data_IF_592180160238
#
_entry.id   IF_592180160238
#
_cell.length_a   1.000
_cell.length_b   1.000
_cell.length_c   1.000
_cell.angle_alpha   90.00
_cell.angle_beta   90.00
_cell.angle_gamma   90.00
#
_symmetry.space_group_name_H-M   'P 1'
#
loop_
_entity.id
_entity.type
_entity.pdbx_description
1 polymer ?
#
# COMPACT_ATOMS: atom_id res chain seq x y z
N UNK A 1 -17.76 -18.61 18.42
CA UNK A 1 -16.60 -17.83 19.69
C UNK A 1 -16.41 -16.20 19.16
N UNK A 2 -15.78 -15.77 18.85
CA UNK A 2 -15.15 -14.53 18.38
C UNK A 2 -16.66 -13.59 17.87
N UNK A 3 -17.32 -14.07 16.90
CA UNK A 3 -18.54 -13.34 16.09
C UNK A 3 -19.92 -13.42 17.25
N UNK A 4 -19.77 -14.78 18.25
CA UNK A 4 -21.05 -14.53 19.46
C UNK A 4 -20.68 -13.50 20.30
N UNK A 5 -19.41 -13.19 20.58
CA UNK A 5 -18.65 -12.33 21.37
C UNK A 5 -19.01 -10.70 20.59
N UNK A 6 -18.84 -10.79 19.77
CA UNK A 6 -18.93 -9.30 19.22
C UNK A 6 -20.27 -8.56 19.18
N UNK A 7 -21.51 -9.69 18.26
CA UNK A 7 -22.83 -9.96 18.93
C UNK A 7 -23.42 -9.49 19.82
N UNK A 8 -22.88 -10.22 21.11
CA UNK A 8 -23.16 -9.66 22.52
C UNK A 8 -22.63 -8.74 23.08
N UNK A 9 -21.65 -7.56 22.48
CA UNK A 9 -21.40 -6.30 22.49
C UNK A 9 -21.88 -5.60 21.93
N UNK A 10 -22.02 -5.53 20.90
CA UNK A 10 -22.94 -4.78 20.07
C UNK A 10 -24.38 -4.57 20.37
N UNK A 11 -25.15 -5.78 20.99
CA UNK A 11 -26.32 -5.64 21.60
C UNK A 11 -26.84 -4.71 22.86
N UNK A 12 -24.99 -5.17 23.23
CA UNK A 12 -25.02 -3.61 24.66
C UNK A 12 -25.22 -2.31 24.42
N UNK A 13 -24.68 -2.01 22.68
CA UNK A 13 -24.06 -0.72 22.55
C UNK A 13 -25.70 0.08 22.47
N UNK A 14 -25.26 1.73 22.32
CA UNK A 14 -26.37 2.50 22.25
C UNK A 14 -26.28 2.99 20.54
N UNK A 15 -27.25 3.33 19.72
CA UNK A 15 -27.23 3.55 18.33
C UNK A 15 -26.24 4.74 18.39
N UNK A 16 -25.56 5.89 19.45
CA UNK A 16 -24.48 6.38 18.26
C UNK A 16 -22.95 5.67 19.00
N UNK A 17 -22.79 4.24 19.82
CA UNK A 17 -21.89 3.93 20.23
C UNK A 17 -21.89 3.05 18.49
N UNK A 18 -22.73 2.53 18.07
CA UNK A 18 -23.04 1.83 17.00
C UNK A 18 -22.61 2.36 15.80
N UNK A 19 -22.93 3.53 16.11
CA UNK A 19 -22.81 5.01 14.62
C UNK A 19 -21.44 5.34 14.70
N UNK A 20 -20.52 5.75 16.27
CA UNK A 20 -19.12 5.90 16.10
C UNK A 20 -18.44 4.99 15.92
N UNK A 21 -18.54 3.83 16.29
CA UNK A 21 -17.64 2.66 15.31
C UNK A 21 -18.04 2.80 13.99
N UNK A 22 -18.51 3.24 13.32
CA UNK A 22 -18.69 3.22 11.43
C UNK A 22 -17.92 4.80 11.46
N UNK A 23 -16.99 5.68 12.06
CA UNK A 23 -16.17 6.41 11.95
C UNK A 23 -14.96 6.33 12.40
N UNK A 24 -13.79 6.25 11.66
CA UNK A 24 -12.64 6.79 12.82
C UNK A 24 -12.69 7.59 13.63
N UNK A 25 -11.90 7.27 14.81
CA UNK A 25 -11.68 8.52 15.98
C UNK A 25 -10.90 9.65 16.02
N UNK A 26 -9.73 9.38 14.70
CA UNK A 26 -8.92 10.53 14.33
C UNK A 26 -8.66 10.26 12.98
N UNK A 27 -7.57 10.15 12.73
CA UNK A 27 -7.06 10.02 11.10
C UNK A 27 -6.29 8.48 11.02
N UNK A 28 -6.32 7.74 11.68
CA UNK A 28 -5.25 6.44 11.74
C UNK A 28 -5.20 5.69 13.04
N UNK A 29 -6.70 5.95 13.63
CA UNK A 29 -7.67 5.41 14.51
C UNK A 29 -8.83 4.91 14.40
N UNK A 30 -9.01 3.73 14.25
CA UNK A 30 -10.49 3.52 14.54
C UNK A 30 -10.51 3.27 16.04
N UNK A 31 -12.60 3.80 16.40
CA UNK A 31 -13.10 4.40 17.43
C UNK A 31 -13.38 3.22 18.18
N UNK A 32 -12.95 3.39 19.59
CA UNK A 32 -13.52 1.98 20.84
C UNK A 32 -14.53 2.07 21.12
N UNK A 33 -14.92 1.28 22.46
CA UNK A 33 -16.16 1.63 23.16
C UNK A 33 -15.58 1.51 24.62
N UNK A 34 -15.28 2.51 25.04
CA UNK A 34 -14.78 1.95 27.04
C UNK A 34 -15.41 1.27 27.69
N UNK A 35 -16.66 1.55 28.03
CA UNK A 35 -17.35 1.39 28.41
C UNK A 35 -17.90 -0.32 28.92
N UNK A 36 -17.72 -0.85 27.45
CA UNK A 36 -17.74 -1.91 27.04
C UNK A 36 -16.31 -3.09 26.78
N UNK A 37 -15.38 -2.26 27.13
CA UNK A 37 -13.77 -2.72 27.02
C UNK A 37 -13.52 -3.10 25.49
N UNK A 38 -13.79 -2.51 24.55
CA UNK A 38 -13.33 -2.45 23.09
C UNK A 38 -12.41 -1.13 23.11
N UNK A 39 -11.22 -1.74 22.84
CA UNK A 39 -10.18 -0.29 22.40
C UNK A 39 -10.04 0.15 20.87
N UNK A 40 -9.73 1.51 21.33
CA UNK A 40 -9.18 1.65 20.25
C UNK A 40 -8.37 1.13 19.10
N UNK A 41 -8.00 1.07 17.80
CA UNK A 41 -7.05 0.52 17.25
C UNK A 41 -5.86 1.03 16.01
N UNK A 42 -4.67 1.11 15.60
CA UNK A 42 -3.90 2.08 15.06
C UNK A 42 -4.48 0.56 13.43
N UNK A 43 -4.57 2.14 12.77
CA UNK A 43 -4.21 1.48 11.09
C UNK A 43 -3.75 2.47 10.43
N UNK A 44 -2.40 1.78 9.43
CA UNK A 44 -1.69 3.17 8.70
C UNK A 44 -1.08 1.96 7.65
N UNK A 45 -0.24 3.20 7.07
CA UNK A 45 0.57 2.39 5.54
C UNK A 45 1.66 1.75 5.95
N UNK A 46 2.06 1.23 4.94
CA UNK A 46 1.63 1.25 3.27
C UNK A 46 1.77 -0.46 2.82
N UNK A 47 2.05 0.14 1.59
CA UNK A 47 2.02 -1.21 0.97
C UNK A 47 3.63 -2.19 0.84
N UNK A 48 4.40 -1.60 0.45
CA UNK A 48 5.70 -2.02 0.51
C UNK A 48 6.79 -1.67 1.93
N UNK A 49 5.87 -1.02 3.49
CA UNK A 49 6.64 -0.92 4.53
C UNK A 49 5.59 -0.12 4.80
N UNK A 50 6.09 -0.34 6.93
CA UNK A 50 5.23 0.65 7.64
C UNK A 50 5.45 1.86 7.71
N UNK A 51 4.55 2.86 7.60
CA UNK A 51 4.79 3.79 8.02
C UNK A 51 3.59 4.39 9.00
N UNK A 52 3.90 4.83 9.78
CA UNK A 52 3.43 5.59 11.49
C UNK A 52 3.96 6.28 11.39
N UNK A 53 2.85 7.46 11.33
CA UNK A 53 3.46 9.13 11.96
C UNK A 53 4.06 8.87 13.23
N UNK A 54 4.89 9.99 13.66
CA UNK A 54 5.03 10.35 14.84
C UNK A 54 4.27 10.65 15.63
N UNK A 55 3.67 10.59 17.25
CA UNK A 55 2.91 11.48 17.88
C UNK A 55 3.68 12.81 17.87
N UNK A 56 2.26 14.09 17.73
CA UNK A 56 2.49 15.23 17.65
C UNK A 56 2.89 15.68 16.07
N UNK A 57 3.20 15.01 15.12
CA UNK A 57 3.32 15.72 13.84
C UNK A 57 2.40 16.17 13.28
N UNK A 58 2.07 17.25 12.90
CA UNK A 58 1.05 17.76 11.73
C UNK A 58 0.69 16.81 10.69
N UNK A 59 -0.07 16.31 10.35
CA UNK A 59 -1.10 15.39 9.14
C UNK A 59 -0.35 15.21 8.06
N UNK A 60 0.27 16.40 7.71
CA UNK A 60 1.09 17.01 6.70
C UNK A 60 2.32 16.93 6.61
N UNK A 61 2.77 16.24 7.83
CA UNK A 61 4.13 15.72 7.89
C UNK A 61 4.45 14.79 6.78
N UNK A 62 4.83 14.30 5.75
CA UNK A 62 4.75 13.14 4.59
C UNK A 62 6.31 12.74 5.26
N UNK A 63 7.48 12.81 6.05
CA UNK A 63 8.42 12.85 6.08
C UNK A 63 8.96 12.33 7.83
N UNK A 64 8.26 12.14 8.78
CA UNK A 64 8.49 12.26 10.20
C UNK A 64 7.16 11.17 10.58
N UNK A 65 8.09 10.28 9.95
CA UNK A 65 7.40 8.79 10.60
C UNK A 65 8.46 7.98 11.65
N UNK A 66 8.48 6.77 11.95
CA UNK A 66 9.03 5.74 12.48
C UNK A 66 10.08 4.94 11.24
N UNK A 67 11.16 5.03 11.52
CA UNK A 67 12.23 4.27 10.98
C UNK A 67 11.58 2.44 10.55
N UNK A 68 11.34 1.94 9.21
CA UNK A 68 11.00 1.08 9.00
C UNK A 68 11.61 0.41 7.76
N UNK A 69 11.67 -1.30 7.71
CA UNK A 69 12.26 -1.74 6.42
C UNK A 69 11.39 -0.99 5.42
N UNK A 70 12.36 -0.33 3.97
CA UNK A 70 11.44 0.06 2.70
C UNK A 70 11.86 -0.93 1.86
N UNK A 71 10.69 -1.99 1.53
CA UNK A 71 10.75 -3.45 0.81
C UNK A 71 11.15 -2.69 -0.49
N UNK A 72 11.13 -3.07 -1.85
CA UNK A 72 11.27 -2.65 -3.50
C UNK A 72 9.47 -2.31 -3.41
N UNK A 73 9.31 -1.92 -4.22
CA UNK A 73 7.57 -1.54 -4.31
C UNK A 73 6.94 -2.37 -4.98
N UNK A 74 5.60 -2.73 -5.24
CA UNK A 74 5.14 -4.14 -5.80
C UNK A 74 5.19 -4.38 -7.23
N UNK A 75 5.49 -3.22 -7.85
CA UNK A 75 5.80 -2.94 -9.03
C UNK A 75 7.33 -3.86 -9.59
N UNK A 76 8.33 -3.71 -8.51
CA UNK A 76 9.41 -4.15 -8.45
C UNK A 76 9.24 -5.75 -8.52
N UNK A 77 8.40 -5.87 -7.15
CA UNK A 77 8.42 -7.52 -6.63
C UNK A 77 7.82 -8.00 -7.51
N UNK A 78 6.50 -7.52 -7.99
CA UNK A 78 6.47 -8.64 -9.01
C UNK A 78 6.81 -8.87 -9.83
N UNK A 79 8.16 -8.42 -10.45
CA UNK A 79 8.87 -8.78 -11.35
C UNK A 79 9.80 -9.86 -10.87
N UNK A 80 9.75 -10.40 -9.32
CA UNK A 80 9.89 -11.27 -9.03
C UNK A 80 9.39 -12.83 -9.35
N UNK A 81 8.47 -12.61 -9.55
CA UNK A 81 6.92 -14.27 -9.72
C UNK A 81 7.23 -14.70 -8.81
N UNK A 82 7.47 -14.89 -7.67
CA UNK A 82 7.78 -15.63 -6.38
C UNK A 82 6.99 -14.98 -5.37
N UNK A 83 5.82 -16.17 -5.38
CA UNK A 83 4.66 -16.34 -4.31
C UNK A 83 5.45 -16.30 -2.72
N UNK A 84 6.66 -16.75 -2.83
CA UNK A 84 7.50 -17.45 -1.26
C UNK A 84 7.67 -16.10 -0.97
N UNK A 85 8.23 -15.51 -1.99
CA UNK A 85 9.42 -14.04 -1.57
C UNK A 85 8.11 -13.32 -1.26
N UNK A 86 6.91 -13.17 -1.83
CA UNK A 86 5.79 -12.05 -1.42
C UNK A 86 5.16 -12.29 0.28
N UNK A 87 5.32 -13.88 0.43
CA UNK A 87 4.81 -14.28 1.83
C UNK A 87 5.82 -13.95 3.16
N UNK A 88 7.11 -14.04 2.90
CA UNK A 88 7.92 -13.84 3.27
C UNK A 88 8.12 -11.80 4.00
N UNK A 89 8.15 -11.44 2.71
CA UNK A 89 7.84 -9.52 3.24
C UNK A 89 6.61 -9.75 3.90
N UNK A 90 5.39 -10.25 3.33
CA UNK A 90 4.73 -9.86 4.15
C UNK A 90 4.72 -10.35 5.88
N UNK A 91 5.63 -11.34 5.87
CA UNK A 91 6.01 -11.88 7.23
C UNK A 91 6.70 -10.47 7.94
N UNK A 92 7.45 -10.31 7.35
CA UNK A 92 8.47 -9.01 7.86
C UNK A 92 7.91 -7.70 8.02
N UNK A 93 6.61 -7.79 7.48
CA UNK A 93 6.06 -6.01 7.69
C UNK A 93 4.96 -6.66 8.81
N UNK A 94 4.04 -7.58 8.92
CA UNK A 94 3.16 -8.19 9.64
C UNK A 94 4.11 -8.58 11.75
N UNK A 95 5.41 -8.33 11.60
CA UNK A 95 6.39 -8.61 12.79
C UNK A 95 6.76 -6.87 13.28
N UNK A 96 7.37 -6.08 11.89
CA UNK A 96 7.21 -4.39 11.92
C UNK A 96 5.81 -3.90 12.91
N UNK A 97 4.35 -4.54 12.23
CA UNK A 97 3.34 -3.49 12.77
C UNK A 97 2.83 -4.32 14.19
N UNK A 98 3.39 -5.45 14.74
CA UNK A 98 3.30 -5.90 15.95
C UNK A 98 3.95 -5.02 17.16
N UNK A 99 5.27 -4.72 16.36
CA UNK A 99 5.99 -3.99 17.68
C UNK A 99 5.69 -2.26 17.36
N UNK A 100 5.21 -1.72 16.65
CA UNK A 100 5.03 -0.81 16.82
C UNK A 100 3.36 -0.57 16.71
N UNK A 101 2.58 -1.79 17.26
CA UNK A 101 1.22 -1.75 17.69
C UNK A 101 0.27 -1.86 16.53
N UNK A 102 0.63 -1.45 15.72
CA UNK A 102 -0.50 -1.81 14.29
C UNK A 102 -1.64 -2.93 14.34
N UNK A 103 -2.70 -2.61 14.62
CA UNK A 103 -3.83 -3.31 13.84
C UNK A 103 -3.99 -4.02 12.28
N UNK A 104 -3.58 -2.98 11.73
CA UNK A 104 -4.32 -3.44 10.24
C UNK A 104 -3.11 -2.40 9.19
N UNK A 105 -2.41 -3.22 8.48
CA UNK A 105 -1.47 -2.64 7.69
C UNK A 105 -2.03 -2.48 6.40
N UNK A 106 -2.28 -0.74 5.74
CA UNK A 106 -2.82 -0.41 4.65
C UNK A 106 -2.13 -0.88 2.98
N UNK A 107 -2.31 -2.22 2.92
CA UNK A 107 -2.04 -2.99 1.62
C UNK A 107 -2.37 -4.15 1.73
N UNK A 108 -2.04 -4.95 0.53
CA UNK A 108 -1.42 -4.17 -0.80
C UNK A 108 -2.38 -3.54 -1.57
N UNK A 109 -1.79 -2.88 -2.47
CA UNK A 109 -2.53 -2.14 -3.77
C UNK A 109 -2.55 -3.08 -4.94
N UNK A 110 -3.65 -3.40 -5.11
CA UNK A 110 -3.79 -4.33 -6.53
C UNK A 110 -4.90 -4.00 -7.42
N UNK A 111 -4.34 -2.60 -7.73
CA UNK A 111 -5.16 -1.97 -9.28
C UNK A 111 -4.73 -2.33 -10.15
N UNK A 112 -5.17 -2.68 -11.17
CA UNK A 112 -4.25 -3.26 -12.54
C UNK A 112 -3.72 -1.69 -13.01
N UNK A 113 -2.75 -2.21 -13.61
CA UNK A 113 -1.85 -1.00 -14.41
C UNK A 113 -2.59 -0.74 -15.99
N UNK A 114 -3.96 -0.21 -15.58
CA UNK A 114 -4.27 0.29 -17.20
C UNK A 114 -3.39 0.65 -17.90
N UNK A 115 -3.00 1.55 -17.66
CA UNK A 115 -2.01 2.81 -18.32
C UNK A 115 -1.02 2.67 -17.63
N UNK A 116 0.41 2.88 -18.22
CA UNK A 116 2.24 2.79 -17.57
C UNK A 116 1.89 4.66 -17.05
N UNK A 117 0.89 5.77 -17.40
CA UNK A 117 0.82 6.90 -16.91
C UNK A 117 0.34 7.10 -15.59
N UNK A 118 -0.55 6.25 -15.18
CA UNK A 118 -0.84 6.31 -13.73
C UNK A 118 0.30 6.49 -12.38
N UNK A 119 0.23 7.38 -11.66
CA UNK A 119 1.28 7.83 -11.15
C UNK A 119 1.07 7.17 -9.66
N UNK A 120 0.66 6.01 -9.67
CA UNK A 120 0.30 4.87 -8.55
C UNK A 120 0.62 3.49 -8.90
N UNK A 121 0.96 3.47 -10.01
CA UNK A 121 1.33 2.19 -10.61
C UNK A 121 2.80 1.53 -10.09
N UNK A 122 3.64 2.37 -9.38
CA UNK A 122 4.65 1.80 -8.67
C UNK A 122 4.31 0.66 -7.59
N UNK A 123 2.99 1.09 -6.46
CA UNK A 123 2.70 0.42 -5.74
C UNK A 123 1.47 -0.71 -6.02
N UNK A 124 1.20 -0.80 -7.52
CA UNK A 124 0.66 -1.89 -8.06
C UNK A 124 0.97 -3.21 -8.71
N UNK A 125 0.97 -4.14 -8.60
CA UNK A 125 1.89 -5.03 -8.92
C UNK A 125 1.67 -5.17 -10.44
N UNK A 126 0.68 -5.46 -11.10
CA UNK A 126 0.33 -5.73 -12.69
C UNK A 126 -0.68 -4.96 -13.30
N UNK A 127 -0.64 -5.14 -14.80
CA UNK A 127 -1.60 -5.15 -15.78
C UNK A 127 -2.38 -6.53 -15.75
N UNK A 128 -1.61 -7.34 -15.63
CA UNK A 128 -2.72 -8.88 -15.52
C UNK A 128 -2.99 -9.46 -14.21
N UNK A 129 -4.08 -9.69 -14.28
CA UNK A 129 -5.27 -9.70 -13.05
C UNK A 129 -4.77 -10.92 -12.36
N UNK A 130 -4.04 -12.18 -13.14
CA UNK A 130 -3.71 -13.35 -12.03
C UNK A 130 -2.57 -13.21 -11.78
N UNK A 131 -1.58 -12.35 -12.05
CA UNK A 131 0.01 -12.01 -11.14
C UNK A 131 -0.39 -11.41 -9.77
N UNK A 132 -1.37 -10.19 -10.39
CA UNK A 132 -1.70 -9.39 -9.50
C UNK A 132 -2.57 -9.82 -7.95
N UNK A 133 -3.54 -10.89 -8.35
CA UNK A 133 -4.06 -11.53 -7.32
C UNK A 133 -3.53 -12.28 -6.38
N UNK A 134 -2.42 -13.14 -7.50
CA UNK A 134 -1.50 -14.20 -6.49
C UNK A 134 -0.07 -13.44 -5.59
N UNK A 135 -0.05 -12.06 -6.01
CA UNK A 135 0.71 -11.53 -5.49
C UNK A 135 0.44 -10.74 -4.18
N UNK A 136 -0.73 -10.33 -4.53
CA UNK A 136 -1.70 -9.92 -3.27
C UNK A 136 -1.75 -10.71 -2.36
N UNK A 137 -2.50 -11.77 -2.34
CA UNK A 137 -3.12 -12.82 -2.32
C UNK A 137 -1.66 -13.57 -0.84
N UNK A 138 -0.62 -13.65 -1.68
CA UNK A 138 0.54 -14.07 -0.42
C UNK A 138 1.22 -12.88 0.07
N UNK A 139 0.86 -12.05 0.27
CA UNK A 139 1.07 -10.28 0.97
C UNK A 139 0.47 -11.01 1.82
N UNK A 140 -0.85 -10.97 1.58
CA UNK A 140 -1.99 -10.81 2.39
C UNK A 140 -1.48 -12.31 3.83
N UNK A 141 -1.15 -13.46 3.17
CA UNK A 141 -1.44 -14.49 4.18
C UNK A 141 0.16 -14.11 5.22
N UNK A 142 1.40 -13.56 4.07
CA UNK A 142 2.13 -13.37 5.34
C UNK A 142 2.14 -12.74 6.42
N UNK A 143 1.07 -11.10 6.01
CA UNK A 143 1.05 -10.45 7.22
C UNK A 143 0.11 -10.73 7.77
N UNK A 144 -0.93 -11.73 7.78
CA UNK A 144 -1.88 -11.83 8.56
C UNK A 144 -1.65 -13.29 9.46
N UNK A 145 -0.68 -13.95 9.02
CA UNK A 145 0.02 -14.72 9.58
C UNK A 145 0.40 -14.38 11.03
N UNK A 146 1.18 -13.19 11.05
CA UNK A 146 1.30 -12.46 12.37
C UNK A 146 0.70 -11.85 13.09
N UNK A 147 -0.56 -11.68 12.76
CA UNK A 147 -1.54 -11.57 13.95
C UNK A 147 -1.79 -9.94 13.42
N UNK A 148 -1.53 -9.74 12.49
CA UNK A 148 -2.52 -8.31 11.75
C UNK A 148 -2.91 -8.13 10.57
N UNK A 149 -3.73 -6.96 10.60
CA UNK A 149 -4.63 -7.08 9.41
C UNK A 149 -4.23 -6.56 8.13
N UNK A 150 -4.77 -7.04 7.32
CA UNK A 150 -4.49 -5.92 5.61
C UNK A 150 -5.71 -5.45 5.07
N UNK A 151 -5.12 -4.43 4.38
CA UNK A 151 -6.23 -3.38 3.76
C UNK A 151 -5.96 -3.81 2.30
N UNK A 152 -6.70 -4.44 1.44
CA UNK A 152 -6.71 -4.88 0.10
C UNK A 152 -7.18 -3.53 -0.85
N UNK A 153 -6.42 -2.83 -1.49
CA UNK A 153 -6.96 -1.39 -2.11
C UNK A 153 -6.57 -1.22 -3.35
N UNK A 154 -7.35 -0.14 -4.28
CA UNK A 154 -8.42 0.44 -3.69
C UNK A 154 -9.42 -0.18 -4.57
N UNK A 155 -10.74 -0.63 -4.33
CA UNK A 155 -11.69 -1.46 -4.67
C UNK A 155 -12.52 -1.10 -5.25
N UNK A 156 -13.08 -0.53 -6.25
CA UNK A 156 -12.23 -1.35 -7.77
C UNK A 156 -12.20 -0.18 -8.88
N UNK A 157 -11.18 -0.45 -9.82
CA UNK A 157 -10.82 0.27 -10.88
C UNK A 157 -10.28 2.08 -10.23
N UNK A 158 -9.34 2.37 -9.51
CA UNK A 158 -8.69 2.91 -9.30
C UNK A 158 -7.54 3.23 -10.37
N UNK A 159 -7.73 3.89 -11.61
CA UNK A 159 -6.41 3.30 -12.26
C UNK A 159 -6.36 4.27 -12.93
N UNK A 160 -6.43 5.86 -12.33
CA UNK A 160 -5.61 6.88 -12.52
C UNK A 160 -5.52 7.67 -11.32
N UNK A 161 -4.75 8.62 -11.56
CA UNK A 161 -4.79 10.06 -9.93
C UNK A 161 -5.58 10.98 -10.87
N UNK A 162 -5.84 11.11 -12.43
CA UNK A 162 -6.24 12.34 -12.40
C UNK A 162 -7.80 12.52 -12.46
N UNK A 163 -8.31 13.40 -11.49
CA UNK A 163 -9.59 13.41 -10.80
C UNK A 163 -10.38 12.38 -10.00
N UNK A 164 -9.42 11.57 -9.41
CA UNK A 164 -9.64 9.91 -8.96
C UNK A 164 -10.72 10.25 -7.58
N UNK A 165 -11.41 11.52 -7.28
CA UNK A 165 -11.97 11.44 -6.63
C UNK A 165 -13.75 11.98 -7.52
N UNK A 166 -13.57 12.39 -8.55
CA UNK A 166 -14.71 12.42 -9.33
C UNK A 166 -14.87 11.86 -10.30
N UNK A 167 -13.84 11.40 -11.30
CA UNK A 167 -13.85 10.55 -12.50
C UNK A 167 -14.97 9.28 -12.60
N UNK A 168 -16.05 8.55 -13.37
CA UNK A 168 -16.23 8.02 -13.63
C UNK A 168 -15.79 6.87 -14.46
N UNK A 169 -15.73 5.65 -14.13
CA UNK A 169 -14.64 4.56 -14.74
C UNK A 169 -16.18 3.87 -15.43
N UNK A 170 -16.39 4.02 -16.99
CA UNK A 170 -17.35 3.09 -17.44
C UNK A 170 -16.76 2.08 -18.31
N UNK A 171 -17.03 0.69 -17.79
CA UNK A 171 -16.70 -0.42 -17.55
C UNK A 171 -17.74 -1.35 -18.39
N UNK A 172 -17.59 -2.09 -19.18
CA UNK A 172 -18.77 -3.03 -19.45
C UNK A 172 -18.62 -4.15 -18.29
N UNK A 173 -19.66 -5.10 -18.22
CA UNK A 173 -19.24 -5.77 -17.30
C UNK A 173 -18.43 -7.02 -17.26
N UNK A 174 -18.21 -7.63 -18.36
CA UNK A 174 -17.01 -8.65 -18.73
C UNK A 174 -15.44 -8.27 -18.45
N UNK A 175 -15.40 -6.72 -18.98
CA UNK A 175 -13.85 -6.27 -18.91
C UNK A 175 -13.85 -5.90 -17.12
N UNK A 176 -14.84 -5.42 -16.65
CA UNK A 176 -14.88 -5.03 -14.64
C UNK A 176 -14.55 -6.89 -13.96
N UNK A 177 -15.13 -7.40 -14.70
CA UNK A 177 -15.30 -9.23 -13.53
C UNK A 177 -13.67 -9.80 -14.45
N UNK A 178 -13.05 -9.61 -15.79
CA UNK A 178 -12.16 -10.44 -16.33
C UNK A 178 -11.12 -9.94 -15.79
N UNK A 179 -11.03 -8.66 -15.60
CA UNK A 179 -9.68 -7.44 -15.63
C UNK A 179 -9.57 -7.09 -14.13
N UNK A 180 -10.16 -5.95 -13.96
CA UNK A 180 -10.52 -5.03 -12.71
C UNK A 180 -10.71 -6.03 -11.44
N UNK A 181 -11.29 -6.47 -11.34
CA UNK A 181 -12.24 -7.08 -9.85
C UNK A 181 -11.51 -8.94 -10.25
N UNK A 182 -11.08 -9.59 -11.36
CA UNK A 182 -10.21 -10.61 -11.18
C UNK A 182 -9.00 -10.56 -10.44
N UNK A 183 -8.33 -9.46 -10.06
CA UNK A 183 -7.22 -8.76 -9.35
C UNK A 183 -7.23 -9.08 -7.86
N UNK A 184 -8.61 -8.47 -7.71
CA UNK A 184 -9.35 -8.55 -5.92
C UNK A 184 -10.12 -9.92 -5.87
N UNK A 185 -10.75 -10.92 -6.56
CA UNK A 185 -11.52 -11.73 -6.38
C UNK A 185 -10.70 -13.14 -5.80
N UNK A 186 -9.11 -13.44 -6.63
CA UNK A 186 -8.87 -14.73 -6.04
C UNK A 186 -8.23 -14.16 -4.29
N UNK A 187 -7.28 -12.82 -4.12
CA UNK A 187 -7.01 -12.69 -2.92
C UNK A 187 -7.81 -12.78 -1.78
N UNK A 188 -9.37 -11.84 -2.29
CA UNK A 188 -10.33 -12.01 -1.43
C UNK A 188 -10.63 -13.95 -0.84
N UNK A 189 -10.72 -15.13 -2.07
CA UNK A 189 -11.52 -16.01 -1.70
C UNK A 189 -10.05 -17.01 -1.24
N UNK A 190 -8.85 -16.43 -1.81
CA UNK A 190 -7.89 -17.68 -1.20
C UNK A 190 -6.96 -17.26 0.81
N UNK A 191 -7.18 -15.96 0.81
CA UNK A 191 -6.29 -14.84 1.85
C UNK A 191 -7.57 -14.19 2.83
N UNK A 192 -8.11 -14.03 2.34
CA UNK A 192 -9.36 -13.43 3.28
C UNK A 192 -8.89 -12.10 3.99
N UNK A 193 -8.26 -10.66 3.36
CA UNK A 193 -8.12 -10.03 4.28
C UNK A 193 -9.07 -9.22 4.87
N UNK A 194 -8.76 -8.81 6.05
CA UNK A 194 -9.43 -8.57 7.27
C UNK A 194 -10.16 -7.23 7.02
N UNK A 195 -9.72 -6.46 5.85
CA UNK A 195 -10.05 -5.21 5.58
C UNK A 195 -10.14 -5.10 3.91
N UNK A 196 -10.97 -4.46 3.05
CA UNK A 196 -10.96 -3.73 1.65
C UNK A 196 -11.70 -1.92 1.49
N UNK A 197 -10.67 -1.65 1.47
CA UNK A 197 -10.34 0.11 0.72
C UNK A 197 -11.10 0.02 -0.50
N UNK A 198 -12.36 0.57 0.18
CA UNK A 198 -13.01 1.13 -1.45
C UNK A 198 -12.27 2.10 -1.77
N UNK A 199 -12.47 2.18 -3.15
CA UNK A 199 -11.99 3.59 -4.44
C UNK A 199 -12.75 4.72 -4.14
N UNK A 200 -12.09 6.13 -4.78
CA UNK A 200 -12.28 6.95 -4.88
C UNK A 200 -13.35 7.34 -5.77
N UNK A 201 -13.37 6.69 -6.96
CA UNK A 201 -13.78 7.57 -8.01
C UNK A 201 -15.72 6.43 -8.31
N UNK A 202 -16.05 6.30 -9.42
CA UNK A 202 -17.51 6.24 -9.52
C UNK A 202 -16.92 5.15 -10.23
N UNK A 203 -17.94 3.75 -10.72
CA UNK A 203 -17.72 3.08 -11.49
C UNK A 203 -19.78 2.94 -12.02
N UNK A 204 -19.45 2.85 -13.24
CA UNK A 204 -20.81 2.87 -13.67
C UNK A 204 -21.52 3.61 -13.23
N UNK A 205 -21.38 5.38 -12.91
CA UNK A 205 -22.16 6.11 -12.12
C UNK A 205 -22.28 6.13 -10.73
N UNK A 206 -21.87 5.13 -10.08
CA UNK A 206 -22.03 5.00 -8.67
C UNK A 206 -20.43 5.24 -8.07
N UNK A 207 -20.68 5.89 -7.01
CA UNK A 207 -19.23 6.10 -5.89
C UNK A 207 -18.68 4.79 -5.87
N UNK A 208 -17.56 4.37 -5.51
CA UNK A 208 -17.25 2.67 -4.64
C UNK A 208 -17.25 3.03 -3.48
N UNK A 209 -17.51 3.66 -2.63
CA UNK A 209 -17.72 3.93 -1.27
C UNK A 209 -19.13 3.42 -1.07
N UNK A 210 -20.03 3.82 -2.28
CA UNK A 210 -21.58 3.57 -1.93
C UNK A 210 -22.50 2.42 -3.17
N UNK A 211 -21.40 1.61 -3.48
CA UNK A 211 -22.12 1.08 -4.63
C UNK A 211 -22.24 0.00 -4.19
N UNK A 212 -23.85 -0.78 -3.88
CA UNK A 212 -23.84 -2.09 -3.65
C UNK A 212 -23.75 -3.12 -3.79
N UNK A 213 -23.60 -2.76 -5.42
CA UNK A 213 -23.32 -3.78 -6.53
C UNK A 213 -21.75 -4.24 -6.12
N UNK A 214 -21.11 -3.18 -5.93
CA UNK A 214 -19.33 -3.76 -5.77
C UNK A 214 -19.49 -4.37 -4.29
N UNK A 215 -19.70 -3.62 -3.22
CA UNK A 215 -19.31 -3.96 -2.01
C UNK A 215 -20.42 -5.16 -1.17
N UNK A 216 -21.28 -5.34 -1.55
CA UNK A 216 -22.35 -6.42 -1.14
C UNK A 216 -22.78 -7.42 -2.05
N UNK A 217 -22.93 -7.12 -3.04
CA UNK A 217 -23.43 -8.41 -4.26
C UNK A 217 -21.97 -9.51 -4.57
N UNK A 218 -21.07 -7.98 -5.34
CA UNK A 218 -19.62 -8.89 -5.84
C UNK A 218 -18.80 -9.53 -4.74
N UNK A 219 -18.42 -8.55 -3.53
CA UNK A 219 -17.41 -8.52 -2.97
C UNK A 219 -17.81 -9.44 -1.36
N UNK A 220 -19.21 -9.36 -0.65
CA UNK A 220 -19.93 -10.18 0.19
C UNK A 220 -20.38 -11.20 -0.42
N UNK A 221 -21.68 -10.81 -0.95
CA UNK A 221 -22.30 -12.49 -1.40
C UNK A 221 -21.88 -13.18 -2.46
N UNK A 222 -21.43 -12.68 -3.59
CA UNK A 222 -20.27 -13.77 -4.77
C UNK A 222 -19.28 -14.39 -4.23
N UNK A 223 -18.39 -13.24 -3.80
CA UNK A 223 -16.89 -13.63 -3.36
C UNK A 223 -16.86 -14.18 -1.54
N UNK A 224 -17.94 -14.37 -0.90
CA UNK A 224 -18.01 -14.65 0.42
C UNK A 224 -16.63 -14.04 1.37
N UNK A 225 -16.48 -12.73 1.01
CA UNK A 225 -15.86 -11.83 2.13
C UNK A 225 -16.44 -11.57 3.32
N UNK A 226 -15.12 -11.69 4.18
CA UNK A 226 -15.69 -12.19 5.47
C UNK A 226 -15.43 -10.66 6.49
N UNK A 227 -14.96 -10.05 5.89
CA UNK A 227 -13.92 -9.02 6.79
C UNK A 227 -15.14 -7.44 6.85
N UNK A 228 -14.68 -6.26 6.82
CA UNK A 228 -15.66 -5.03 6.74
C UNK A 228 -14.59 -4.67 5.77
N UNK A 229 -15.25 -2.96 5.21
CA UNK A 229 -14.85 -2.37 3.99
C UNK A 229 -14.63 -0.94 4.96
N UNK A 230 -13.44 -0.44 4.47
CA UNK A 230 -13.12 0.71 4.77
C UNK A 230 -12.72 2.08 3.64
N UNK A 231 -13.23 3.48 3.75
CA UNK A 231 -13.60 3.89 2.91
C UNK A 231 -11.95 4.39 2.72
N UNK A 232 -10.87 5.11 1.03
CA UNK A 232 -10.15 5.34 0.97
C UNK A 232 -10.56 6.97 1.84
N UNK A 233 -9.43 7.57 2.23
CA UNK A 233 -9.55 9.28 3.19
C UNK A 233 -10.09 9.96 2.80
N UNK A 234 -11.35 10.11 2.93
CA UNK A 234 -12.59 10.72 2.60
C UNK A 234 -13.02 10.83 1.20
N UNK A 235 -13.73 9.38 0.88
CA UNK A 235 -13.74 8.96 -0.08
C UNK A 235 -15.74 8.95 0.36
N UNK A 236 -15.97 9.23 1.42
CA UNK A 236 -17.21 8.96 1.57
C UNK A 236 -17.86 10.18 1.30
N UNK A 237 -19.28 10.13 0.43
CA UNK A 237 -20.08 11.24 -0.02
C UNK A 237 -21.30 11.25 1.06
N UNK A 238 -21.98 10.18 0.96
CA UNK A 238 -23.58 9.94 1.60
C UNK A 238 -23.17 8.75 2.43
N UNK A 239 -23.13 8.96 3.98
CA UNK A 239 -22.50 8.02 5.06
C UNK A 239 -23.33 6.77 4.91
N UNK A 240 -24.78 7.61 5.38
CA UNK A 240 -26.10 6.60 5.27
C UNK A 240 -26.43 5.36 4.25
N UNK A 241 -26.30 5.31 2.84
CA UNK A 241 -26.56 5.51 2.44
C UNK A 241 -24.89 4.18 1.55
N UNK A 242 -24.01 4.65 1.84
CA UNK A 242 -22.38 3.93 2.32
C UNK A 242 -22.75 2.93 3.34
N UNK A 243 -23.06 3.02 4.87
CA UNK A 243 -23.35 2.01 5.74
C UNK A 243 -24.62 1.06 4.96
N UNK A 244 -25.95 1.21 4.49
CA UNK A 244 -27.01 0.57 4.38
C UNK A 244 -26.19 -0.87 3.05
N UNK A 245 -25.20 -0.16 2.08
CA UNK A 245 -24.79 -0.73 0.99
C UNK A 245 -23.45 -0.95 1.12
N UNK A 246 -23.02 -1.51 2.30
CA UNK A 246 -21.70 -2.11 2.87
C UNK A 246 -20.47 -1.61 3.02
N UNK A 247 -20.35 -0.39 3.28
CA UNK A 247 -19.17 0.49 3.67
C UNK A 247 -19.22 0.70 5.44
N UNK A 248 -18.71 -0.33 6.15
CA UNK A 248 -18.49 -0.50 7.63
C UNK A 248 -18.14 0.70 8.30
N UNK A 249 -16.70 1.18 7.86
CA UNK A 249 -15.79 1.93 8.31
C UNK A 249 -15.08 3.27 7.46
N UNK A 250 -15.59 4.45 7.52
CA UNK A 250 -15.45 5.74 7.35
C UNK A 250 -14.24 6.15 8.08
N UNK A 251 -13.08 6.79 7.04
CA UNK A 251 -11.85 7.40 7.33
C UNK A 251 -11.57 8.86 6.46
N UNK A 252 -10.72 9.82 7.31
CA UNK A 252 -10.51 9.61 8.48
C UNK A 252 -12.22 10.38 8.91
N UNK A 253 -12.09 10.68 10.51
CA UNK A 253 -13.10 11.10 11.41
C UNK A 253 -13.82 12.31 10.21
N UNK A 254 -15.05 12.24 10.71
CA UNK A 254 -15.70 13.10 9.39
C UNK A 254 -16.38 13.92 10.81
N UNK A 255 -15.55 13.99 11.83
CA UNK A 255 -15.92 15.21 13.04
C UNK A 255 -17.70 14.90 13.45
N UNK A 256 -17.95 13.35 13.89
CA UNK A 256 -19.68 13.30 13.63
C UNK A 256 -20.31 13.65 12.90
N UNK A 257 -19.86 14.09 11.82
CA UNK A 257 -20.95 14.57 10.32
C UNK A 257 -21.64 13.44 9.76
N UNK A 258 -20.42 12.71 9.36
CA UNK A 258 -21.61 11.19 9.27
C UNK A 258 -22.26 10.01 10.43
N UNK A 259 -21.45 9.93 11.75
CA UNK A 259 -22.10 9.52 12.87
C UNK A 259 -23.80 10.07 12.58
N UNK A 260 -23.85 11.46 12.63
CA UNK A 260 -25.23 12.27 12.54
C UNK A 260 -26.18 11.59 11.45
N UNK A 261 -25.64 10.97 10.38
CA UNK A 261 -26.30 10.95 9.39
C UNK A 261 -26.72 9.56 9.31
N UNK A 262 -25.77 8.48 9.93
CA UNK A 262 -26.12 7.30 10.49
C UNK A 262 -27.40 7.46 11.42
N UNK A 263 -27.24 7.75 12.66
CA UNK A 263 -27.97 8.20 13.64
C UNK A 263 -29.34 8.51 13.08
N UNK A 264 -29.97 9.66 12.70
CA UNK A 264 -30.79 10.34 11.88
C UNK A 264 -31.53 8.87 10.62
N UNK A 265 -30.70 8.29 10.10
CA UNK A 265 -30.90 7.34 9.22
C UNK A 265 -31.71 6.31 10.03
N UNK A 266 -31.31 5.92 11.12
CA UNK A 266 -32.13 4.55 11.61
C UNK A 266 -33.17 5.26 11.99
N UNK A 267 -33.30 6.53 12.83
CA UNK A 267 -34.74 6.70 13.81
C UNK A 267 -35.69 7.30 12.26
N UNK A 268 -35.02 7.35 11.30
CA UNK A 268 -35.99 7.84 10.09
C UNK A 268 -36.49 6.72 9.39
N UNK A 269 -36.09 5.46 9.32
CA UNK A 269 -36.19 4.21 9.06
C UNK A 269 -35.48 3.77 7.65
N UNK A 270 -34.47 4.87 6.83
CA UNK A 270 -34.14 5.02 5.80
C UNK A 270 -32.72 3.65 6.73
N UNK A 271 -32.02 3.72 7.23
CA UNK A 271 -31.23 2.39 7.45
C UNK A 271 -31.75 1.63 8.53
N UNK A 272 -32.13 -0.05 8.43
CA UNK A 272 -32.26 -0.76 9.55
C UNK A 272 -31.10 -0.86 10.51
N UNK A 273 -31.59 -0.88 11.68
CA UNK A 273 -30.77 -1.24 12.91
C UNK A 273 -30.07 -2.67 12.97
N UNK A 274 -30.32 -3.31 12.35
CA UNK A 274 -30.21 -4.98 11.94
C UNK A 274 -28.94 -4.45 11.15
N UNK A 275 -29.18 -3.78 10.38
CA UNK A 275 -28.22 -3.80 9.03
C UNK A 275 -26.58 -2.77 9.85
N UNK A 276 -27.26 -1.85 10.67
CA UNK A 276 -26.20 -1.18 11.35
C UNK A 276 -25.33 -2.52 12.49
N UNK A 277 -26.22 -3.12 12.97
CA UNK A 277 -25.57 -4.16 13.92
C UNK A 277 -24.41 -5.09 12.80
N UNK A 278 -25.09 -5.76 11.77
CA UNK A 278 -24.18 -6.60 11.00
C UNK A 278 -22.96 -5.38 10.50
N UNK A 279 -23.13 -4.36 10.13
CA UNK A 279 -21.64 -3.42 10.29
C UNK A 279 -20.64 -3.70 11.11
N UNK A 280 -21.37 -3.06 11.93
CA UNK A 280 -20.66 -3.14 13.48
C UNK A 280 -19.75 -3.94 14.15
N UNK A 281 -20.94 -5.57 13.96
CA UNK A 281 -20.26 -6.45 14.52
C UNK A 281 -18.97 -7.02 13.75
N UNK A 282 -19.16 -6.61 12.04
CA UNK A 282 -17.52 -7.22 11.38
C UNK A 282 -16.35 -6.06 11.98
N UNK A 283 -16.66 -5.00 12.65
CA UNK A 283 -15.49 -3.99 12.69
C UNK A 283 -14.97 -4.60 14.53
N UNK A 284 -16.16 -4.57 15.56
CA UNK A 284 -15.77 -5.29 17.05
C UNK A 284 -14.76 -6.98 16.62
N UNK A 285 -15.54 -7.58 15.49
CA UNK A 285 -14.59 -8.74 15.33
C UNK A 285 -13.21 -8.28 15.24
N UNK A 286 -12.98 -7.36 14.64
CA UNK A 286 -11.41 -7.35 14.09
C UNK A 286 -10.74 -7.02 14.94
N UNK A 287 -11.19 -5.17 16.27
CA UNK A 287 -10.72 -5.16 17.01
C UNK A 287 -10.14 -6.18 18.00
N UNK A 288 -11.74 -7.13 18.21
CA UNK A 288 -11.27 -8.65 18.91
C UNK A 288 -10.15 -9.11 18.52
N UNK A 289 -10.41 -9.29 17.31
CA UNK A 289 -8.89 -10.36 16.81
C UNK A 289 -7.49 -9.75 16.73
N UNK A 290 -7.86 -8.22 16.90
CA UNK A 290 -6.44 -7.66 16.45
C UNK A 290 -5.69 -7.80 18.35
N UNK A 291 -6.43 -7.39 19.26
CA UNK A 291 -5.90 -7.88 20.48
C UNK A 291 -5.65 -9.17 20.88
N UNK A 292 -6.74 -10.06 20.73
CA UNK A 292 -6.24 -11.47 20.94
C UNK A 292 -4.99 -11.53 20.78
N UNK A 293 -4.59 -11.26 18.79
CA UNK A 293 -3.21 -11.83 18.06
C UNK A 293 -2.22 -11.01 18.74
N UNK A 294 -2.31 -9.81 19.59
CA UNK A 294 -1.50 -8.86 19.83
C UNK A 294 0.01 -9.62 20.53
N UNK A 295 0.81 -9.40 20.19
CA UNK A 295 2.39 -9.76 20.97
C UNK A 295 2.69 -8.67 22.19
N UNK A 296 2.33 -8.50 23.10
CA UNK A 296 3.10 -7.76 23.98
C UNK A 296 4.54 -7.62 24.32
N UNK A 297 5.30 -8.33 23.40
CA UNK A 297 6.84 -7.83 23.36
C UNK A 297 7.45 -8.24 22.30
N UNK A 298 6.45 -7.50 21.41
CA UNK A 298 6.93 -8.04 19.82
C UNK A 298 8.11 -7.07 19.66
N UNK A 299 9.36 -7.68 18.93
CA UNK A 299 10.35 -6.85 18.51
C UNK A 299 10.91 -8.02 17.18
N UNK A 300 11.04 -7.24 16.23
CA UNK A 300 11.70 -7.62 14.81
C UNK A 300 13.26 -7.78 14.81
N UNK A 301 13.86 -8.16 14.02
CA UNK A 301 15.34 -7.94 13.79
C UNK A 301 15.53 -7.06 12.23
N UNK A 302 16.00 -5.71 12.57
CA UNK A 302 16.33 -4.82 11.50
C UNK A 302 17.02 -5.23 10.56
N UNK A 303 18.39 -6.12 10.75
CA UNK A 303 19.49 -6.22 9.71
C UNK A 303 18.42 -7.50 8.99
N UNK A 304 18.24 -8.35 9.27
CA UNK A 304 17.47 -9.69 9.30
C UNK A 304 16.07 -9.33 8.26
N UNK A 305 15.85 -8.57 8.37
CA UNK A 305 14.06 -7.32 7.26
C UNK A 305 15.37 -7.05 6.19
N UNK A 306 16.59 -6.03 7.02
CA UNK A 306 17.25 -5.31 5.54
C UNK A 306 17.68 -6.17 4.29
N UNK A 307 18.32 -7.67 5.17
CA UNK A 307 18.53 -8.23 4.53
C UNK A 307 17.23 -9.09 2.92
N UNK A 308 16.62 -9.51 3.77
CA UNK A 308 15.29 -9.54 2.89
C UNK A 308 14.92 -8.42 2.02
N UNK A 309 15.12 -7.23 2.88
CA UNK A 309 14.66 -6.13 1.49
C UNK A 309 15.78 -6.36 0.07
N UNK A 310 17.23 -6.48 0.78
CA UNK A 310 18.14 -6.71 -0.56
C UNK A 310 18.05 -8.29 -1.54
N UNK A 311 17.55 -9.23 -0.72
CA UNK A 311 16.82 -10.42 -1.37
C UNK A 311 15.90 -10.37 -2.28
N UNK A 312 15.03 -9.38 -2.09
CA UNK A 312 13.53 -8.90 -2.61
C UNK A 312 14.05 -8.30 -3.60
N UNK A 313 14.85 -6.93 -3.62
CA UNK A 313 15.48 -6.63 -4.76
C UNK A 313 16.50 -6.84 -5.61
N UNK A 314 16.87 -7.81 -5.37
CA UNK A 314 18.00 -8.74 -6.11
C UNK A 314 16.85 -9.82 -7.17
N UNK A 315 15.80 -10.27 -6.86
CA UNK A 315 14.66 -11.04 -7.38
C UNK A 315 14.12 -10.19 -8.38
N UNK A 316 13.93 -8.84 -7.85
CA UNK A 316 12.87 -7.96 -8.40
C UNK A 316 13.63 -7.43 -9.74
N UNK A 317 14.90 -7.31 -9.99
CA UNK A 317 15.44 -6.62 -11.34
C UNK A 317 15.44 -7.59 -12.45
N UNK A 318 14.68 -6.92 -13.79
CA UNK A 318 14.49 -7.56 -14.93
C UNK A 318 15.91 -7.05 -16.21
N UNK A 319 16.84 -8.45 -16.24
CA UNK A 319 17.55 -8.33 -17.56
C UNK A 319 17.11 -8.28 -19.12
N UNK A 320 16.90 -6.58 -19.43
CA UNK A 320 16.44 -6.42 -20.50
C UNK A 320 17.32 -6.71 -21.64
N UNK A 321 18.40 -6.48 -21.63
CA UNK A 321 19.55 -6.70 -22.69
C UNK A 321 20.61 -7.14 -22.33
N UNK A 322 21.15 -8.18 -22.51
CA UNK A 322 22.72 -8.66 -22.64
C UNK A 322 23.53 -8.51 -23.82
N UNK A 323 23.94 -7.95 -24.50
CA UNK A 323 24.59 -7.62 -25.76
C UNK A 323 26.14 -8.44 -25.73
N UNK A 324 26.47 -9.47 -26.30
CA UNK A 324 27.65 -10.13 -26.44
C UNK A 324 28.38 -10.58 -25.09
N UNK A 325 27.12 -11.26 -24.08
CA UNK A 325 27.41 -12.11 -22.88
C UNK A 325 28.01 -10.35 -22.25
N UNK A 326 28.00 -9.07 -22.16
CA UNK A 326 28.60 -8.38 -21.56
C UNK A 326 28.73 -8.13 -19.72
N UNK A 327 27.12 -8.62 -19.57
CA UNK A 327 26.79 -9.36 -17.90
C UNK A 327 26.60 -10.89 -17.80
N UNK A 328 27.88 -11.04 -16.63
CA UNK A 328 28.13 -10.13 -15.37
C UNK A 328 29.31 -9.23 -15.71
N UNK A 329 29.80 -8.33 -15.17
CA UNK A 329 30.74 -7.26 -15.42
C UNK A 329 32.26 -7.72 -14.69
N UNK A 330 33.08 -7.78 -15.63
CA UNK A 330 34.45 -8.11 -14.21
C UNK A 330 34.24 -6.83 -13.04
N UNK A 331 35.37 -7.43 -12.16
CA UNK A 331 35.52 -6.89 -10.99
C UNK A 331 36.61 -6.41 -10.59
N UNK A 332 37.56 -6.19 -12.26
CA UNK A 332 39.00 -6.02 -12.06
C UNK A 332 38.60 -4.71 -12.73
N UNK A 333 40.03 -3.90 -12.80
CA UNK A 333 39.99 -2.62 -14.06
C UNK A 333 39.38 -1.29 -13.57
N UNK A 334 39.22 -0.26 -14.35
CA UNK A 334 38.62 0.62 -14.61
C UNK A 334 36.88 1.22 -14.89
N UNK A 335 36.67 1.02 -12.92
CA UNK A 335 34.68 1.37 -13.57
C UNK A 335 34.57 2.69 -13.26
N UNK A 336 33.59 3.12 -14.59
CA UNK A 336 32.47 4.45 -13.97
C UNK A 336 31.73 4.49 -13.79
N UNK A 337 30.88 4.85 -12.70
CA UNK A 337 29.68 5.17 -12.15
C UNK A 337 29.20 6.52 -12.39
N UNK A 338 28.18 6.66 -13.19
CA UNK A 338 27.49 7.69 -13.54
C UNK A 338 25.97 7.72 -13.76
N UNK A 339 25.49 9.11 -13.08
CA UNK A 339 24.16 9.40 -12.52
C UNK A 339 24.09 9.67 -11.39
N UNK A 340 23.30 10.78 -11.20
CA UNK A 340 22.70 11.38 -9.30
C UNK A 340 22.56 9.91 -8.91
N UNK A 341 21.43 9.44 -9.89
CA UNK A 341 20.46 8.13 -9.28
C UNK A 341 22.08 7.28 -8.71
N UNK A 342 23.06 7.05 -8.51
CA UNK A 342 24.10 6.08 -8.03
C UNK A 342 23.88 6.52 -6.36
N UNK A 343 24.02 7.86 -6.33
CA UNK A 343 24.08 8.56 -4.69
C UNK A 343 23.03 9.16 -4.44
N UNK A 344 21.82 9.46 -4.92
CA UNK A 344 20.85 9.87 -4.61
C UNK A 344 19.65 8.89 -5.10
N UNK A 345 19.42 7.03 -4.59
CA UNK A 345 18.64 6.14 -5.62
C UNK A 345 17.24 6.36 -5.29
N UNK A 346 16.18 6.21 -6.50
CA UNK A 346 14.76 6.39 -6.19
C UNK A 346 14.66 4.68 -6.49
N UNK A 347 13.78 4.59 -5.05
CA UNK A 347 13.99 3.03 -4.78
C UNK A 347 12.49 2.91 -3.81
N UNK A 348 11.60 4.03 -3.91
CA UNK A 348 10.62 4.02 -4.24
C UNK A 348 9.96 5.01 -4.29
N UNK A 349 7.93 5.29 -4.32
CA UNK A 349 7.73 6.24 -4.42
C UNK A 349 6.73 7.54 -3.74
N UNK A 350 6.47 8.73 -4.32
CA UNK A 350 5.72 9.18 -3.41
C UNK A 350 4.08 9.28 -2.80
N UNK A 351 3.85 10.01 -2.02
CA UNK A 351 2.61 9.97 -1.45
C UNK A 351 2.62 9.25 -0.20
N UNK A 352 1.00 9.27 -0.03
CA UNK A 352 0.58 8.00 1.66
C UNK A 352 2.06 7.18 1.32
N UNK A 353 2.66 6.29 0.31
CA UNK A 353 3.37 5.51 1.03
C UNK A 353 4.60 5.70 0.90
N UNK A 354 4.98 6.52 1.37
CA UNK A 354 6.92 7.26 1.47
C UNK A 354 7.33 6.77 2.37
N UNK A 355 8.01 5.75 3.09
CA UNK A 355 8.99 5.34 4.25
C UNK A 355 10.36 5.82 4.51
N UNK A 356 10.08 6.03 5.48
CA UNK A 356 11.62 6.39 6.17
C UNK A 356 12.49 5.15 6.77
N UNK A 357 13.25 4.67 5.70
CA UNK A 357 14.26 3.70 5.67
C UNK A 357 14.83 3.93 6.82
N UNK A 358 14.72 2.31 7.44
CA UNK A 358 16.16 2.14 8.27
C UNK A 358 17.41 1.96 8.31
N UNK A 359 17.35 1.73 6.94
CA UNK A 359 18.95 1.57 6.20
C UNK A 359 18.66 2.01 4.84
N UNK A 360 19.75 2.30 4.21
CA UNK A 360 19.74 2.59 2.63
C UNK A 360 21.44 2.49 2.27
N UNK A 361 21.85 1.85 1.12
CA UNK A 361 22.99 1.78 0.57
C UNK A 361 23.13 2.88 -0.53
N UNK A 362 24.49 3.65 -0.74
CA UNK A 362 25.16 4.15 -1.87
C UNK A 362 25.89 3.36 -2.35
N UNK A 363 25.08 3.45 -3.90
CA UNK A 363 25.21 2.63 -4.77
C UNK A 363 26.86 2.63 -5.49
N UNK A 364 27.88 3.86 -5.32
CA UNK A 364 29.05 3.99 -5.10
C UNK A 364 29.58 3.46 -4.19
N UNK A 365 29.47 3.28 -3.13
CA UNK A 365 30.29 2.72 -2.35
C UNK A 365 29.81 1.01 -2.64
N UNK A 366 28.29 0.71 -2.57
CA UNK A 366 28.19 -0.75 -3.08
C UNK A 366 29.14 -1.08 -4.06
N UNK A 367 29.63 -0.63 -5.13
CA UNK A 367 30.33 -0.64 -6.39
C UNK A 367 31.71 -0.97 -5.56
N UNK A 368 32.18 -0.29 -4.59
CA UNK A 368 33.48 0.09 -4.30
C UNK A 368 33.76 -1.18 -3.43
N UNK A 369 32.55 -1.46 -2.31
CA UNK A 369 32.82 -2.72 -1.66
C UNK A 369 33.01 -4.56 -2.54
N UNK A 370 32.73 -4.17 -3.35
CA UNK A 370 31.99 -5.17 -4.52
C UNK A 370 33.46 -5.71 -5.94
N UNK A 371 34.34 -4.56 -5.99
CA UNK A 371 35.87 -4.81 -6.82
C UNK A 371 36.50 -5.26 -6.47
N UNK A 372 37.37 -5.93 -7.21
CA UNK A 372 38.67 -6.62 -6.45
C UNK A 372 39.77 -5.58 -6.25
N UNK A 373 40.52 -5.95 -5.77
CA UNK A 373 41.79 -5.09 -4.69
C UNK A 373 42.50 -4.93 -6.04
N UNK A 374 42.39 -3.61 -6.60
CA UNK A 374 43.44 -2.98 -7.21
C UNK A 374 42.93 -2.17 -8.62
N UNK A 375 41.44 -3.06 -8.62
CA UNK A 375 40.26 -2.30 -9.46
C UNK A 375 39.84 -0.40 -9.11
N UNK A 376 39.76 0.33 -10.26
CA UNK A 376 39.72 1.88 -9.81
C UNK A 376 37.92 1.57 -9.64
N UNK A 377 37.12 2.67 -8.99
CA UNK A 377 35.80 3.05 -8.87
C UNK A 377 35.56 4.58 -9.20
N UNK A 378 35.64 5.13 -10.33
CA UNK A 378 35.32 6.71 -10.15
C UNK A 378 33.70 7.14 -10.41
N UNK A 379 33.53 7.84 -10.01
CA UNK A 379 32.34 8.57 -10.46
C UNK A 379 31.64 10.15 -10.78
N UNK A 380 31.07 10.09 -11.49
CA UNK A 380 30.39 11.29 -11.75
C UNK A 380 28.95 11.61 -12.40
N UNK A 381 28.54 12.64 -12.04
CA UNK A 381 27.08 12.81 -11.43
C UNK A 381 26.04 12.87 -13.29
N UNK A 382 26.60 13.69 -14.25
CA UNK A 382 26.41 13.65 -15.01
C UNK A 382 24.90 14.67 -15.54
N UNK A 383 23.85 14.29 -14.69
CA UNK A 383 22.77 15.26 -14.70
C UNK A 383 21.97 15.70 -13.43
N UNK A 384 21.63 16.41 -13.59
CA UNK A 384 20.63 17.32 -12.16
C UNK A 384 19.27 16.35 -12.31
N UNK A 385 18.60 15.23 -10.88
CA UNK A 385 17.57 14.90 -10.70
C UNK A 385 16.26 15.97 -10.54
N UNK A 386 16.39 16.82 -9.96
CA UNK A 386 15.26 17.57 -9.72
C UNK A 386 14.90 18.85 -10.65
N UNK A 387 15.90 18.81 -11.65
CA UNK A 387 15.72 20.31 -13.24
C UNK A 387 15.65 19.38 -14.53
N UNK A 388 14.97 19.71 -15.11
CA UNK A 388 14.52 19.86 -16.83
C UNK A 388 15.77 20.75 -17.77
N UNK A 389 16.75 20.42 -16.72
CA UNK A 389 18.09 21.68 -17.78
C UNK A 389 19.13 20.51 -17.89
N UNK A 390 19.61 20.83 -18.97
CA UNK A 390 21.19 20.33 -19.49
C UNK A 390 22.19 20.91 -18.92
N UNK A 391 22.85 20.39 -17.86
CA UNK A 391 24.17 21.14 -17.69
C UNK A 391 25.26 20.19 -18.48
N UNK A 392 25.99 21.17 -19.14
CA UNK A 392 26.96 20.84 -20.51
C UNK A 392 28.39 20.99 -19.37
N UNK A 393 28.17 21.22 -18.20
CA UNK A 393 29.61 21.05 -17.69
C UNK A 393 29.47 19.12 -16.93
N UNK A 394 28.83 19.56 -16.35
CA UNK A 394 28.13 17.90 -15.86
C UNK A 394 28.13 16.60 -16.95
N UNK A 395 27.56 16.56 -18.43
CA UNK A 395 27.93 15.68 -19.42
C UNK A 395 29.48 15.66 -19.45
N UNK A 396 30.37 17.01 -19.90
CA UNK A 396 31.81 16.74 -20.17
C UNK A 396 32.49 15.99 -18.83
N UNK A 397 32.23 16.46 -17.94
CA UNK A 397 33.05 15.40 -16.74
C UNK A 397 32.46 13.72 -16.82
N UNK A 398 31.69 13.68 -17.26
CA UNK A 398 30.62 12.30 -17.25
C UNK A 398 31.21 11.29 -18.42
N UNK A 399 31.27 12.48 -19.28
CA UNK A 399 32.05 11.40 -20.65
C UNK A 399 34.03 11.73 -20.35
N UNK A 400 34.49 12.65 -19.74
CA UNK A 400 35.69 12.59 -19.05
C UNK A 400 36.08 11.29 -18.61
N UNK A 401 35.08 10.72 -17.50
CA UNK A 401 35.28 9.82 -16.36
C UNK A 401 35.24 8.20 -17.03
N UNK A 402 33.80 8.36 -18.52
CA UNK A 402 33.61 7.23 -19.63
C UNK A 402 35.30 7.03 -20.74
N UNK A 403 35.58 8.45 -20.79
CA UNK A 403 36.95 7.89 -21.95
C UNK A 403 38.13 7.19 -21.28
N UNK A 404 37.73 7.23 -19.76
CA UNK A 404 39.09 6.90 -18.75
C UNK A 404 39.25 5.29 -18.22
N UNK A 405 37.85 5.36 -18.63
CA UNK A 405 37.28 3.16 -18.04
C UNK A 405 37.32 2.39 -18.68
N UNK A 406 37.69 1.01 -18.49
CA UNK A 406 37.38 -0.27 -18.94
C UNK A 406 35.59 -0.54 -19.25
N UNK A 407 34.74 -0.04 -18.38
CA UNK A 407 33.48 -0.20 -18.42
C UNK A 407 32.69 1.19 -17.52
N UNK A 408 31.41 1.13 -18.17
CA UNK A 408 30.46 2.76 -17.66
C UNK A 408 29.33 1.84 -17.26
N UNK A 409 28.93 2.14 -15.79
CA UNK A 409 28.05 2.17 -15.22
C UNK A 409 26.86 2.97 -15.23
N UNK A 410 25.84 3.16 -15.61
CA UNK A 410 25.07 4.73 -16.01
C UNK A 410 24.04 4.28 -15.13
N UNK A 411 23.24 5.09 -13.95
CA UNK A 411 22.34 5.02 -13.62
C UNK A 411 21.63 6.22 -14.22
N UNK A 412 20.09 5.87 -14.75
CA UNK A 412 19.09 6.51 -15.21
C UNK A 412 17.54 6.51 -14.79
N UNK A 413 17.07 7.24 -14.44
CA UNK A 413 15.30 6.15 -14.08
C UNK A 413 14.39 8.69 -14.19
N UNK A 414 13.30 8.07 -13.72
CA UNK A 414 12.20 8.99 -13.14
C UNK A 414 12.35 9.68 -12.08
N UNK A 415 12.49 10.89 -11.78
CA UNK A 415 12.52 11.64 -10.75
C UNK A 415 11.43 11.76 -9.53
N UNK A 416 11.08 12.14 -8.55
CA UNK A 416 9.74 11.80 -7.76
C UNK A 416 8.62 12.35 -8.45
N UNK A 417 8.66 13.72 -9.89
CA UNK A 417 7.32 14.52 -9.59
C UNK A 417 7.24 13.21 -11.05
N UNK A 418 7.11 12.48 -11.62
CA UNK A 418 6.72 11.90 -12.32
C UNK A 418 5.91 10.30 -11.75
N UNK A 419 6.29 10.34 -10.31
CA UNK A 419 5.61 8.78 -9.80
C UNK A 419 5.40 9.26 -8.52
N UNK A 420 4.66 10.06 -7.97
CA UNK A 420 3.48 9.87 -6.55
C UNK A 420 2.26 10.08 -6.64
N UNK A 421 1.93 9.50 -5.76
CA UNK A 421 0.11 10.17 -5.62
C UNK A 421 0.41 11.40 -5.85
N UNK A 422 -1.52 11.46 -6.83
CA UNK A 422 -2.14 12.65 -7.07
C UNK A 422 -1.20 13.54 -8.57
N UNK A 423 0.18 12.66 -9.16
CA UNK A 423 0.67 13.12 -10.23
C UNK A 423 -0.05 12.32 -11.31
N UNK A 424 -0.20 13.08 -12.50
CA UNK A 424 -0.18 12.54 -13.81
C UNK A 424 1.30 13.03 -14.43
N UNK A 425 2.29 11.93 -14.89
CA UNK A 425 2.96 11.57 -15.75
C UNK A 425 2.39 12.17 -17.19
N UNK A 426 2.96 13.40 -17.19
CA UNK A 426 2.70 14.23 -18.41
C UNK A 426 4.04 13.86 -19.13
N UNK A 427 4.07 13.11 -20.50
CA UNK A 427 4.69 13.10 -21.35
C UNK A 427 4.66 13.96 -22.24
#
# INVERSE_FOLDING_TARGET
>A
MMTDKARELVSQMTLEEKAGLCSGLDFWHLKGVERLGIPSVMVTDGPHGLRKQRLGADHLGLHDSVPATCFPSAAGMASSWNRSLIERVGIALGEECQAEDVAVLLGPGANIKRSPLCGRNFEYFSEDPYLSSEMAANHIKGVQSQGIGTSLKHFAANNQEHRRMSTDAIIDERTLREIYLASFEGAVKQSQPWTVMCAYNKVNGEFASESKTLLQDILKEEWGFEGFVVSDWGAVNERDEAVKNGLELEMPASQGIGENKVIAAVKEGRLSEEKLNAAVERIVRIILKSVEEKKESASYDQEEHHQLAREAARESMVLLKNEGQFLPLKKEGKIAVIGEFAKAPRYQGGGSSHINPTKLEDIVEEVEKTVSEGATVTYAQGYHRDQDTIDEQLIKDAKRVAAEADTVILFVGLPDRYESEATIASI
#
